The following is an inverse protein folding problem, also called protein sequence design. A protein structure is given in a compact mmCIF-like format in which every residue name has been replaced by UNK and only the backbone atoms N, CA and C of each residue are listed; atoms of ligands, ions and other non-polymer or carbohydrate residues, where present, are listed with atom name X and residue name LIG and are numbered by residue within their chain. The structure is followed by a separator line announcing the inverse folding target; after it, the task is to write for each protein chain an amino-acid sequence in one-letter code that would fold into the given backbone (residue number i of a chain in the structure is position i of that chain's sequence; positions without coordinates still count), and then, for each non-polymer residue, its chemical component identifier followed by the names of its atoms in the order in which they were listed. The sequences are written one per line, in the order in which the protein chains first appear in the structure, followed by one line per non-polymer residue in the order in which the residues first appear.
data_IF_851667906050
#
_entry.id   IF_851667906050
#
_cell.length_a   1.000
_cell.length_b   1.000
_cell.length_c   1.000
_cell.angle_alpha   90.00
_cell.angle_beta   90.00
_cell.angle_gamma   90.00
#
_symmetry.space_group_name_H-M   'P 1'
#
loop_
_entity.id
_entity.type
_entity.pdbx_description
1 polymer ?
#
# COMPACT_ATOMS: atom_id res chain seq x y z
N UNK A 1 7.01 -3.04 9.69
CA UNK A 1 6.71 -3.09 8.44
C UNK A 1 5.21 -3.60 8.29
N UNK A 2 4.48 -2.43 7.67
CA UNK A 2 2.93 -3.28 7.37
C UNK A 2 2.24 -3.56 6.32
N UNK A 3 2.06 -4.60 6.27
CA UNK A 3 1.33 -4.92 5.12
C UNK A 3 -0.49 -5.67 5.25
N UNK A 4 -1.20 -5.20 4.68
CA UNK A 4 -2.93 -5.81 4.47
C UNK A 4 -3.10 -5.92 2.86
N UNK A 5 -3.19 -7.50 2.44
CA UNK A 5 -4.03 -7.67 1.85
C UNK A 5 -5.28 -7.95 1.36
N UNK A 6 -5.55 -7.37 0.30
CA UNK A 6 -7.13 -7.03 0.02
C UNK A 6 -7.78 -6.12 0.68
N UNK A 7 -6.48 -5.00 0.85
CA UNK A 7 -7.25 -3.89 1.33
C UNK A 7 -8.45 -3.60 1.27
N UNK A 8 -8.59 -3.02 -0.39
CA UNK A 8 -9.74 -2.03 -1.24
C UNK A 8 -10.57 -2.99 -2.03
N UNK A 9 -11.68 -2.35 -2.45
CA UNK A 9 -12.03 -3.32 -3.35
C UNK A 9 -11.04 -2.87 -4.99
N UNK A 10 -11.14 -3.52 -5.93
CA UNK A 10 -10.69 -3.48 -7.21
C UNK A 10 -10.90 -2.41 -8.15
N UNK A 11 -9.58 -1.70 -8.36
CA UNK A 11 -10.07 -0.74 -9.49
C UNK A 11 -10.27 -0.71 -10.98
N UNK A 12 -11.69 -0.79 -11.44
CA UNK A 12 -11.97 -0.63 -13.05
C UNK A 12 -10.72 -0.25 -13.92
N UNK A 13 -10.56 -0.99 -14.57
CA UNK A 13 -10.62 -1.79 -15.55
C UNK A 13 -10.01 -3.08 -14.23
N UNK A 14 -9.37 -3.43 -13.59
CA UNK A 14 -8.29 -4.50 -12.65
C UNK A 14 -10.08 -5.01 -11.99
N UNK A 15 -9.80 -6.55 -11.83
CA UNK A 15 -10.55 -7.07 -10.82
C UNK A 15 -9.57 -7.86 -9.52
N UNK A 16 -8.23 -7.42 -9.33
CA UNK A 16 -7.41 -7.76 -8.58
C UNK A 16 -7.62 -6.29 -7.40
N UNK A 17 -7.88 -7.38 -5.89
CA UNK A 17 -8.12 -6.62 -5.22
C UNK A 17 -6.69 -5.76 -4.17
N UNK A 18 -6.36 -4.72 -4.10
CA UNK A 18 -4.76 -4.36 -3.91
C UNK A 18 -4.55 -4.38 -2.79
N UNK A 19 -2.97 -4.73 -2.82
CA UNK A 19 -1.97 -4.66 -1.47
C UNK A 19 -1.94 -3.51 -1.04
N UNK A 20 -2.22 -2.99 0.35
CA UNK A 20 -1.41 -1.85 0.91
C UNK A 20 0.19 -2.41 2.03
N UNK A 21 0.90 -1.41 1.27
CA UNK A 21 2.14 -1.93 1.97
C UNK A 21 2.52 -0.26 2.12
N UNK A 22 3.01 -0.33 3.96
CA UNK A 22 3.81 1.01 4.58
C UNK A 22 4.68 -0.01 5.15
N UNK A 23 6.49 0.79 4.50
CA UNK A 23 7.46 0.23 4.92
C UNK A 23 8.08 1.42 5.33
N UNK A 24 9.11 1.49 6.12
CA UNK A 24 10.48 1.99 6.60
C UNK A 24 10.48 2.92 5.33
N UNK A 25 11.04 4.12 5.82
CA UNK A 25 11.58 5.30 5.09
C UNK A 25 12.92 4.73 4.36
N UNK A 26 13.35 5.32 3.21
CA UNK A 26 14.83 5.10 2.55
C UNK A 26 15.79 5.69 3.32
N UNK A 27 15.49 6.81 3.92
CA UNK A 27 16.09 7.53 3.97
C UNK A 27 15.62 7.99 5.82
N UNK A 28 16.14 8.26 6.71
CA UNK A 28 16.04 8.70 8.06
C UNK A 28 15.33 10.24 8.56
N UNK A 29 14.28 9.51 8.76
CA UNK A 29 13.60 11.25 8.65
C UNK A 29 12.43 12.11 7.85
N UNK A 30 12.62 10.81 7.00
CA UNK A 30 11.52 11.33 5.86
C UNK A 30 10.13 10.31 5.48
N UNK A 31 9.26 11.14 5.38
CA UNK A 31 7.77 10.73 6.07
C UNK A 31 7.83 8.44 5.65
N UNK A 32 7.22 8.41 6.05
CA UNK A 32 6.24 6.80 5.58
C UNK A 32 5.24 7.12 4.33
N UNK A 33 4.98 5.89 3.04
CA UNK A 33 4.50 5.82 2.17
C UNK A 33 3.79 4.88 2.06
N UNK A 34 2.40 5.29 2.02
CA UNK A 34 1.37 4.48 1.74
C UNK A 34 1.27 3.78 0.30
N UNK A 35 1.42 2.64 -0.23
CA UNK A 35 1.77 2.17 -1.71
C UNK A 35 0.66 0.78 -1.78
N UNK A 36 -0.06 1.46 -2.73
CA UNK A 36 -0.79 0.12 -3.07
C UNK A 36 -0.63 -0.59 -4.26
N UNK A 37 -0.72 -1.64 -4.62
CA UNK A 37 -0.08 -2.60 -5.43
C UNK A 37 -1.21 -3.71 -6.15
N UNK A 38 -1.63 -3.89 -7.26
CA UNK A 38 -2.34 -5.01 -7.44
C UNK A 38 -0.96 -6.24 -8.13
N UNK A 39 -0.90 -7.38 -7.64
CA UNK A 39 -0.02 -8.34 -7.63
C UNK A 39 -0.68 -9.24 -8.10
N UNK A 40 -0.09 -9.61 -9.34
CA UNK A 40 -0.40 -11.04 -10.32
C UNK A 40 1.01 -12.09 -10.26
N UNK A 41 0.78 -13.24 -11.30
CA UNK A 41 1.28 -14.52 -11.05
C UNK A 41 3.23 -13.61 -11.76
N UNK A 42 2.51 -12.73 -12.58
CA UNK A 42 3.59 -12.57 -13.95
C UNK A 42 3.89 -11.04 -13.82
N UNK A 43 3.36 -10.38 -13.03
CA UNK A 43 3.23 -8.84 -13.33
C UNK A 43 2.74 -7.87 -11.42
N UNK A 44 3.63 -6.91 -11.28
CA UNK A 44 3.12 -6.35 -10.04
C UNK A 44 3.13 -4.17 -10.43
N UNK A 45 1.51 -4.26 -10.55
CA UNK A 45 1.63 -2.28 -10.71
C UNK A 45 0.98 -2.04 -9.56
N UNK A 46 2.18 -0.96 -9.30
CA UNK A 46 1.95 0.00 -8.46
C UNK A 46 0.88 1.48 -8.72
N UNK A 47 -0.20 1.39 -8.58
CA UNK A 47 -1.10 2.56 -9.08
C UNK A 47 -1.40 3.61 -8.09
N UNK A 48 -0.61 3.71 -6.98
CA UNK A 48 -0.93 4.68 -5.97
C UNK A 48 0.07 4.53 -4.90
N UNK A 49 0.79 5.90 -5.19
CA UNK A 49 2.09 5.95 -4.02
C UNK A 49 1.58 7.39 -3.68
N UNK A 50 1.98 7.58 -2.14
CA UNK A 50 1.48 9.12 -1.36
C UNK A 50 2.18 8.96 -0.15
N UNK A 51 2.28 9.80 0.75
CA UNK A 51 2.84 9.81 1.99
C UNK A 51 1.29 9.12 2.79
N UNK A 52 1.57 8.34 3.86
CA UNK A 52 1.09 7.63 4.38
C UNK A 52 0.27 8.37 5.21
N UNK A 53 -1.05 8.20 5.18
CA UNK A 53 -2.34 9.69 5.90
C UNK A 53 -2.37 8.67 6.85
N UNK A 54 -2.65 9.69 7.75
CA UNK A 54 -3.11 9.28 9.32
C UNK A 54 -3.61 8.16 9.65
N UNK A 55 -5.28 7.88 8.97
CA UNK A 55 -5.96 6.50 8.87
C UNK A 55 -5.17 5.22 8.53
N UNK A 56 -4.31 5.38 7.76
CA UNK A 56 -3.45 4.52 7.84
C UNK A 56 -2.34 3.98 8.32
N UNK A 57 -1.40 5.04 8.89
CA UNK A 57 -0.59 4.75 10.20
C UNK A 57 -1.27 4.22 11.30
N UNK A 58 -2.67 4.57 11.52
CA UNK A 58 -3.39 4.35 12.75
C UNK A 58 -3.46 3.17 12.70
N UNK A 59 -3.90 1.85 11.39
CA UNK A 59 -4.31 1.05 11.46
C UNK A 59 -2.61 -0.30 11.19
N UNK A 60 -1.66 0.82 11.63
CA UNK A 60 -0.52 0.09 12.22
C UNK A 60 -0.10 -0.71 13.58
N UNK A 61 -1.25 0.30 14.42
CA UNK A 61 -0.92 0.53 15.79
C UNK A 61 -1.94 -0.95 16.66
N UNK A 62 -2.95 -1.20 15.82
CA UNK A 62 -3.87 -2.42 16.08
C UNK A 62 -2.84 -4.11 15.70
#
# INVERSE_FOLDING_TARGET
MYVEEEFDDPRPPSTIRPTLFIGPPRKLGSPLLEVMVEISPRDITVFHVMEARQKHLDRMED
#
